data_IF_833781990029
#
_entry.id   IF_833781990029
#
_cell.length_a   1.000
_cell.length_b   1.000
_cell.length_c   1.000
_cell.angle_alpha   90.00
_cell.angle_beta   90.00
_cell.angle_gamma   90.00
#
_symmetry.space_group_name_H-M   'P 1'
#
loop_
_entity.id
_entity.type
_entity.pdbx_description
1 polymer ?
#
# COMPACT_ATOMS: atom_id res chain seq x y z
N UNK A 1 30.94 -14.96 -9.43
CA UNK A 1 31.35 -13.52 -8.89
C UNK A 1 30.51 -13.27 -7.64
N UNK A 2 30.66 -13.25 -6.01
CA UNK A 2 29.27 -13.03 -5.40
C UNK A 2 29.24 -11.35 -5.65
N UNK A 3 27.71 -11.42 -6.38
CA UNK A 3 27.61 -10.00 -5.95
C UNK A 3 27.37 -8.99 -4.85
N UNK A 4 26.99 -10.08 -3.50
CA UNK A 4 27.34 -9.22 -2.01
C UNK A 4 28.36 -8.25 -2.41
N UNK A 5 29.49 -9.04 -2.50
CA UNK A 5 31.13 -8.07 -2.60
C UNK A 5 30.98 -6.65 -3.18
N UNK A 6 30.68 -7.46 -4.54
CA UNK A 6 30.69 -5.37 -5.32
C UNK A 6 29.86 -4.73 -5.08
N UNK A 7 28.29 -5.24 -4.66
CA UNK A 7 27.56 -3.79 -4.06
C UNK A 7 27.92 -3.34 -3.15
N UNK A 8 28.89 -4.35 -2.16
CA UNK A 8 29.20 -3.78 -0.48
C UNK A 8 30.87 -2.69 -0.67
N UNK A 9 31.17 -3.04 -1.50
CA UNK A 9 32.67 -2.28 -2.53
C UNK A 9 32.41 -0.60 -3.28
N UNK A 10 31.04 -1.11 -4.17
CA UNK A 10 30.65 -0.25 -4.81
C UNK A 10 29.76 0.82 -3.69
N UNK A 11 29.11 0.67 -2.46
CA UNK A 11 28.84 1.52 -1.50
C UNK A 11 29.84 1.84 -0.53
N UNK A 12 31.20 1.36 -0.54
CA UNK A 12 32.23 2.07 0.21
C UNK A 12 32.93 3.31 -0.74
N UNK A 13 33.03 2.59 -2.29
CA UNK A 13 33.58 3.88 -2.91
C UNK A 13 32.73 5.44 -2.61
N UNK A 14 31.45 5.15 -2.09
CA UNK A 14 30.68 6.54 -2.14
C UNK A 14 31.16 6.83 -0.45
N UNK A 15 31.52 6.24 0.42
CA UNK A 15 31.79 6.47 1.89
C UNK A 15 30.02 6.05 2.63
N UNK A 16 29.50 5.17 1.90
CA UNK A 16 28.16 4.33 2.68
C UNK A 16 28.72 3.49 2.68
N UNK A 17 27.73 2.20 4.30
CA UNK A 17 28.26 1.45 4.69
C UNK A 17 26.38 0.99 5.31
N UNK A 18 26.50 -0.47 4.96
CA UNK A 18 25.42 -1.15 5.31
C UNK A 18 25.13 -1.04 6.57
N UNK A 19 23.81 -1.06 6.76
CA UNK A 19 23.07 -1.15 8.30
C UNK A 19 22.92 -2.69 8.66
N UNK A 20 24.02 -3.63 8.61
CA UNK A 20 24.11 -4.72 9.07
C UNK A 20 23.90 -5.05 10.18
N UNK A 21 22.84 -6.02 10.87
CA UNK A 21 22.86 -6.29 12.34
C UNK A 21 21.44 -5.57 13.14
N UNK A 22 21.42 -4.75 12.46
CA UNK A 22 20.00 -3.29 13.36
C UNK A 22 18.86 -3.70 12.55
N UNK A 23 18.67 -4.59 11.74
CA UNK A 23 17.55 -5.18 11.16
C UNK A 23 16.49 -4.20 10.03
N UNK A 24 17.20 -3.43 9.52
CA UNK A 24 16.67 -2.28 8.32
C UNK A 24 17.81 -3.35 7.38
N UNK A 25 18.75 -4.08 6.92
CA UNK A 25 19.43 -4.64 6.11
C UNK A 25 19.22 -6.31 6.40
N UNK A 26 17.55 -6.41 5.06
CA UNK A 26 17.74 -8.13 5.69
C UNK A 26 17.67 -8.66 3.60
N UNK A 27 18.12 -9.57 3.65
CA UNK A 27 17.92 -10.46 2.57
C UNK A 27 16.56 -11.07 2.78
N UNK A 28 15.39 -11.28 1.87
CA UNK A 28 14.28 -11.43 1.63
C UNK A 28 14.12 -12.79 0.85
N UNK A 29 13.87 -13.82 1.05
CA UNK A 29 13.83 -15.19 0.40
C UNK A 29 12.01 -15.42 -0.07
N UNK A 30 11.60 -15.46 -1.28
CA UNK A 30 10.55 -15.86 -1.21
C UNK A 30 9.96 -17.37 -1.16
N UNK A 31 10.14 -17.78 -0.07
CA UNK A 31 9.32 -19.11 0.22
C UNK A 31 8.23 -19.01 0.72
N UNK A 32 7.36 -18.14 1.24
CA UNK A 32 6.05 -17.85 1.30
C UNK A 32 5.53 -17.85 0.26
N UNK A 33 6.49 -17.96 -1.35
CA UNK A 33 5.51 -17.96 -2.72
C UNK A 33 5.54 -19.71 -2.67
N UNK A 34 5.62 -20.25 -2.48
CA UNK A 34 6.37 -21.63 -2.39
C UNK A 34 7.19 -22.30 -3.61
N UNK A 35 8.32 -20.75 -3.52
CA UNK A 35 9.58 -20.95 -3.95
C UNK A 35 10.36 -21.39 -3.13
N UNK A 36 11.73 -22.48 -4.23
CA UNK A 36 12.66 -22.88 -3.29
C UNK A 36 13.52 -22.14 -2.20
N UNK A 37 14.08 -22.08 -1.34
CA UNK A 37 14.78 -21.51 -0.23
C UNK A 37 16.06 -20.92 -1.49
N UNK A 38 16.04 -19.98 -1.24
CA UNK A 38 17.33 -19.07 -2.36
C UNK A 38 18.40 -19.43 -1.26
N UNK A 39 19.05 -20.29 -1.53
CA UNK A 39 20.91 -20.83 -0.49
C UNK A 39 21.98 -19.39 -1.19
N UNK A 40 21.59 -18.46 -1.24
CA UNK A 40 22.34 -16.84 -1.47
C UNK A 40 23.74 -17.29 -0.26
N UNK A 41 24.91 -17.52 -0.98
CA UNK A 41 26.09 -16.90 0.04
C UNK A 41 25.69 -15.67 0.55
N UNK A 42 25.89 -15.16 1.48
CA UNK A 42 25.51 -13.88 2.25
C UNK A 42 26.52 -13.50 2.86
N UNK A 43 26.53 -11.68 3.13
CA UNK A 43 28.04 -11.52 3.95
C UNK A 43 27.82 -12.03 5.57
N UNK A 44 28.38 -11.42 6.69
CA UNK A 44 28.41 -12.31 8.14
C UNK A 44 27.61 -10.43 8.47
N UNK A 45 26.53 -11.08 9.37
CA UNK A 45 25.59 -10.08 10.13
C UNK A 45 24.47 -10.20 8.79
N UNK A 46 24.41 -10.07 7.84
CA UNK A 46 22.96 -10.12 6.84
C UNK A 46 22.11 -11.10 7.40
N UNK A 47 20.67 -10.32 7.98
CA UNK A 47 19.71 -11.39 8.58
C UNK A 47 18.88 -11.94 6.81
N UNK A 48 19.11 -12.90 6.93
CA UNK A 48 17.91 -13.41 6.41
C UNK A 48 16.62 -13.69 6.70
N UNK A 49 15.90 -13.08 6.26
CA UNK A 49 13.99 -12.93 6.46
C UNK A 49 13.29 -14.25 5.65
N UNK A 50 13.31 -15.14 5.72
CA UNK A 50 12.06 -15.95 4.83
C UNK A 50 10.46 -15.91 4.72
N UNK A 51 10.17 -15.15 6.02
CA UNK A 51 8.93 -15.37 6.65
C UNK A 51 7.84 -13.65 6.13
N UNK A 52 8.46 -13.01 6.85
CA UNK A 52 8.16 -11.62 6.42
C UNK A 52 9.09 -10.56 6.31
N UNK A 53 8.32 -9.38 5.21
CA UNK A 53 9.18 -8.29 4.78
C UNK A 53 7.97 -6.61 5.09
N UNK A 54 8.65 -6.03 5.54
CA UNK A 54 8.33 -4.60 5.18
C UNK A 54 8.86 -3.60 3.95
N UNK A 55 8.23 -3.23 3.18
CA UNK A 55 9.01 -2.30 1.96
C UNK A 55 8.15 -1.00 2.18
N UNK A 56 8.43 0.25 2.55
CA UNK A 56 7.97 1.15 2.32
C UNK A 56 6.21 1.16 2.98
N UNK A 57 6.64 0.53 3.86
CA UNK A 57 5.31 0.30 4.94
C UNK A 57 4.20 -0.78 4.57
N UNK A 58 4.47 -1.23 3.41
CA UNK A 58 3.33 -2.66 2.63
C UNK A 58 4.15 -3.79 3.68
N UNK A 59 3.22 -4.61 3.66
CA UNK A 59 3.73 -5.50 4.35
C UNK A 59 3.66 -6.90 3.18
N UNK A 60 4.60 -7.77 2.75
CA UNK A 60 5.15 -8.83 2.46
C UNK A 60 5.12 -9.90 3.05
N UNK A 61 4.92 -11.67 2.45
CA UNK A 61 5.24 -12.58 3.34
C UNK A 61 3.76 -13.31 3.29
N UNK A 62 4.25 -14.28 4.95
CA UNK A 62 2.75 -14.90 5.49
C UNK A 62 1.63 -14.06 5.53
N UNK A 63 0.24 -14.71 4.85
CA UNK A 63 -1.12 -13.86 4.81
C UNK A 63 -1.53 -13.08 6.59
N UNK A 64 -1.19 -14.16 7.60
CA UNK A 64 -1.54 -13.73 8.82
C UNK A 64 -0.54 -12.51 9.06
N UNK A 65 0.48 -12.18 8.89
CA UNK A 65 1.52 -10.88 9.02
C UNK A 65 1.27 -9.68 8.10
N UNK A 66 0.78 -10.09 6.42
CA UNK A 66 0.15 -9.28 6.16
C UNK A 66 -1.37 -8.70 6.45
N UNK A 67 -2.00 -9.56 7.04
CA UNK A 67 -3.40 -9.11 7.51
C UNK A 67 -3.37 -8.38 8.64
N UNK A 68 -2.54 -8.64 10.15
CA UNK A 68 -2.19 -7.87 10.93
C UNK A 68 -1.78 -6.87 10.30
N UNK A 69 -0.64 -6.35 9.70
CA UNK A 69 -0.04 -5.18 9.41
C UNK A 69 -1.21 -4.50 8.86
N UNK A 70 -1.97 -5.18 7.92
CA UNK A 70 -3.50 -4.01 7.26
C UNK A 70 -4.38 -3.85 8.86
N UNK A 71 -4.83 -4.71 8.82
CA UNK A 71 -5.45 -4.32 10.23
C UNK A 71 -4.90 -3.00 11.10
N UNK A 72 -3.63 -3.23 11.91
CA UNK A 72 -3.34 -2.24 12.13
C UNK A 72 -3.54 -0.71 11.86
N UNK A 73 -2.95 -0.41 9.97
CA UNK A 73 -2.79 0.44 9.36
C UNK A 73 -4.15 1.62 9.39
N UNK A 74 -5.64 0.08 9.20
CA UNK A 74 -6.77 0.63 8.79
C UNK A 74 -7.16 1.02 10.22
N UNK A 75 -6.71 0.37 11.38
CA UNK A 75 -7.42 1.10 12.91
C UNK A 75 -6.67 2.23 13.03
N UNK A 76 -5.64 2.83 12.44
CA UNK A 76 -4.57 3.98 12.47
C UNK A 76 -5.48 5.11 11.58
N UNK A 77 -5.83 4.81 10.66
CA UNK A 77 -6.52 5.31 9.87
C UNK A 77 -8.33 5.73 10.13
N UNK A 78 -8.73 4.54 10.84
CA UNK A 78 -10.08 5.02 11.37
C UNK A 78 -9.93 6.11 12.79
N UNK A 79 -9.31 5.71 13.51
CA UNK A 79 -8.56 6.50 14.86
C UNK A 79 -8.03 8.26 14.06
N UNK A 80 -7.57 8.13 12.76
CA UNK A 80 -7.73 9.72 12.36
C UNK A 80 -8.55 10.62 12.11
N UNK A 81 -10.04 9.23 11.40
CA UNK A 81 -10.65 10.45 11.06
C UNK A 81 -12.06 10.14 11.85
N UNK A 82 -12.21 9.49 13.51
CA UNK A 82 -12.69 10.00 14.43
C UNK A 82 -12.07 11.13 15.36
N UNK A 83 -10.67 11.66 14.92
CA UNK A 83 -10.14 12.53 15.42
C UNK A 83 -10.70 13.86 14.46
N UNK A 84 -10.51 13.63 13.38
CA UNK A 84 -11.03 14.78 12.43
C UNK A 84 -12.87 15.21 12.80
N UNK A 85 -13.48 14.04 12.98
CA UNK A 85 -14.97 14.10 13.42
C UNK A 85 -14.57 15.19 14.22
N UNK A 86 -13.84 15.26 15.37
CA UNK A 86 -14.11 16.15 16.70
C UNK A 86 -13.21 17.76 16.26
N UNK A 87 -13.17 17.84 14.73
CA UNK A 87 -12.54 19.33 14.99
C UNK A 87 -13.54 20.38 14.75
N UNK A 88 -15.08 20.04 14.16
CA UNK A 88 -16.33 21.03 14.71
C UNK A 88 -16.72 21.48 13.44
N UNK A 89 -15.52 21.65 12.29
CA UNK A 89 -16.00 22.51 10.89
C UNK A 89 -16.29 21.74 10.22
N UNK A 90 -17.73 21.37 9.31
CA UNK A 90 -17.62 20.48 8.52
C UNK A 90 -16.68 20.85 6.95
N UNK A 91 -16.56 21.94 7.18
CA UNK A 91 -15.37 21.99 5.82
C UNK A 91 -13.89 22.21 5.85
N UNK A 92 -13.13 21.96 7.03
CA UNK A 92 -12.47 21.94 7.38
C UNK A 92 -11.89 20.48 7.79
N UNK A 93 -12.99 19.79 8.47
CA UNK A 93 -13.27 18.23 8.46
C UNK A 93 -13.14 17.52 6.89
N UNK A 94 -13.82 17.82 6.37
CA UNK A 94 -13.93 17.44 4.43
C UNK A 94 -12.19 17.29 3.91
N UNK A 95 -11.81 18.31 4.19
CA UNK A 95 -10.61 18.49 3.65
C UNK A 95 -9.29 18.35 4.27
N UNK A 96 -9.72 17.65 5.63
CA UNK A 96 -8.59 16.72 6.46
C UNK A 96 -8.92 15.18 6.30
N UNK A 97 -10.27 14.49 6.01
CA UNK A 97 -10.50 13.75 5.50
C UNK A 97 -9.84 13.86 3.67
N UNK A 98 -10.40 14.51 3.15
CA UNK A 98 -9.62 14.28 1.40
C UNK A 98 -7.98 14.40 1.67
N UNK A 99 -7.26 15.14 2.47
CA UNK A 99 -5.87 14.95 2.86
C UNK A 99 -4.93 14.55 3.94
N UNK A 100 -5.80 13.95 4.55
CA UNK A 100 -5.10 13.01 5.73
C UNK A 100 -5.47 11.47 5.73
N UNK A 101 -6.49 11.60 5.85
CA UNK A 101 -7.60 10.03 6.20
C UNK A 101 -7.45 9.67 4.44
N UNK A 102 -8.09 9.78 3.57
CA UNK A 102 -8.49 9.07 2.51
C UNK A 102 -7.08 8.65 1.78
N UNK A 103 -5.86 9.41 1.53
CA UNK A 103 -4.57 9.21 1.42
C UNK A 103 -3.82 8.12 1.95
N UNK A 104 -4.08 8.08 3.08
CA UNK A 104 -3.51 6.67 3.84
C UNK A 104 -4.15 5.32 3.27
N UNK A 105 -5.76 5.17 3.48
CA UNK A 105 -6.60 4.08 2.81
C UNK A 105 -6.09 3.87 1.65
N UNK A 106 -5.56 4.70 0.46
CA UNK A 106 -5.49 4.61 -1.08
C UNK A 106 -4.08 4.36 -1.18
N UNK A 107 -3.27 4.48 -0.50
CA UNK A 107 -2.00 3.94 -0.18
C UNK A 107 -2.08 2.57 0.20
N UNK A 108 -2.81 2.41 1.24
CA UNK A 108 -2.63 0.73 1.15
C UNK A 108 -3.67 0.07 0.08
N UNK A 109 -4.69 0.60 -0.45
CA UNK A 109 -5.25 0.20 -1.38
C UNK A 109 -3.98 -0.27 -2.46
N UNK A 110 -3.17 0.58 -3.02
CA UNK A 110 -2.02 0.17 -3.85
C UNK A 110 -1.28 -0.55 -4.04
N UNK A 111 -0.69 -0.75 -1.82
CA UNK A 111 0.30 -1.64 -1.88
C UNK A 111 0.35 -2.64 -1.49
N UNK A 112 -1.31 -3.18 -0.90
CA UNK A 112 -1.90 -4.54 -0.64
C UNK A 112 -2.68 -5.37 -1.24
N UNK A 113 -3.50 -4.49 -2.03
CA UNK A 113 -4.83 -4.86 -2.88
C UNK A 113 -4.37 -6.45 -2.95
N UNK A 114 -3.39 -6.88 -3.82
CA UNK A 114 -3.67 -8.32 -4.01
C UNK A 114 -3.90 -9.37 -3.26
N UNK A 115 -3.45 -9.11 -1.91
CA UNK A 115 -3.22 -9.88 -0.55
C UNK A 115 -4.86 -9.71 0.40
N UNK A 116 -5.93 -8.84 -0.01
CA UNK A 116 -6.43 -8.26 0.73
C UNK A 116 -7.68 -8.81 0.33
N UNK A 117 -8.98 -9.24 0.66
CA UNK A 117 -9.69 -10.02 0.39
C UNK A 117 -10.73 -8.39 -0.35
N UNK A 118 -11.99 -8.51 -0.94
CA UNK A 118 -12.85 -7.72 -1.76
C UNK A 118 -13.51 -7.23 0.06
N UNK A 119 -14.25 -8.06 0.52
CA UNK A 119 -14.93 -8.02 1.94
C UNK A 119 -14.34 -6.90 2.99
N UNK A 120 -12.83 -7.36 2.77
CA UNK A 120 -12.18 -6.32 3.76
C UNK A 120 -12.00 -4.91 3.39
N UNK A 121 -11.53 -4.63 1.99
CA UNK A 121 -12.10 -3.30 1.39
C UNK A 121 -13.49 -2.93 1.51
N UNK A 122 -14.50 -3.26 1.31
CA UNK A 122 -15.51 -3.52 2.11
C UNK A 122 -16.15 -2.70 3.06
N UNK A 123 -15.61 -3.47 3.92
CA UNK A 123 -15.67 -3.15 5.50
C UNK A 123 -14.75 -1.62 5.49
N UNK A 124 -13.67 -1.43 5.51
CA UNK A 124 -13.14 -0.09 4.98
C UNK A 124 -14.03 0.86 4.66
N UNK A 125 -14.79 0.86 3.77
CA UNK A 125 -15.72 1.45 2.99
C UNK A 125 -16.62 1.87 3.45
N UNK A 126 -17.33 1.10 4.43
CA UNK A 126 -18.74 1.20 5.63
C UNK A 126 -18.32 2.05 6.82
N UNK A 127 -16.66 1.36 7.68
CA UNK A 127 -16.67 1.93 8.71
C UNK A 127 -16.35 3.74 8.26
N UNK A 128 -15.29 4.03 7.15
CA UNK A 128 -14.77 5.08 7.32
C UNK A 128 -15.99 5.86 6.62
N UNK A 129 -17.18 5.74 6.26
CA UNK A 129 -18.42 6.31 5.12
C UNK A 129 -18.99 6.91 6.32
N UNK A 130 -19.22 6.37 7.32
CA UNK A 130 -20.20 6.39 8.77
C UNK A 130 -19.35 7.48 9.36
N UNK A 131 -18.22 6.99 9.18
CA UNK A 131 -17.32 8.21 10.48
C UNK A 131 -17.43 9.67 9.50
N UNK A 132 -17.41 9.48 7.90
CA UNK A 132 -17.45 10.72 7.02
C UNK A 132 -18.64 11.57 7.26
N UNK A 133 -19.97 10.52 7.11
CA UNK A 133 -21.06 10.89 7.21
C UNK A 133 -21.37 11.80 8.41
N UNK A 134 -21.36 11.06 9.50
CA UNK A 134 -21.61 11.73 10.61
C UNK A 134 -20.56 13.36 10.93
N UNK A 135 -18.99 13.11 10.38
CA UNK A 135 -18.74 14.33 10.76
C UNK A 135 -19.06 15.48 9.82
N UNK A 136 -19.85 15.14 8.67
CA UNK A 136 -20.57 16.35 7.75
C UNK A 136 -22.07 16.40 8.38
N UNK A 137 -22.32 15.66 9.18
CA UNK A 137 -23.71 15.78 9.75
C UNK A 137 -24.75 15.32 8.69
N UNK A 138 -24.11 14.36 8.35
CA UNK A 138 -25.39 13.74 7.61
C UNK A 138 -26.18 12.62 8.33
N UNK A 139 -27.08 11.89 7.95
CA UNK A 139 -28.23 11.09 8.32
C UNK A 139 -27.47 9.72 7.30
N UNK A 140 -27.83 8.62 8.13
CA UNK A 140 -27.88 7.38 6.95
C UNK A 140 -28.67 7.32 5.72
N UNK A 141 -29.74 7.48 6.02
CA UNK A 141 -31.16 7.82 4.65
C UNK A 141 -29.98 8.73 3.58
N UNK A 142 -29.31 10.21 3.60
CA UNK A 142 -29.01 11.20 2.90
C UNK A 142 -27.38 10.56 2.82
N UNK A 143 -26.86 10.13 3.82
CA UNK A 143 -25.67 9.25 2.66
C UNK A 143 -25.83 8.08 2.26
N UNK A 144 -26.79 7.66 1.91
CA UNK A 144 -26.77 6.30 0.95
C UNK A 144 -27.58 6.83 0.07
N UNK A 145 -28.47 7.73 -0.13
CA UNK A 145 -28.42 8.47 -1.42
C UNK A 145 -27.24 9.58 -1.78
N UNK A 146 -27.08 10.30 -1.14
CA UNK A 146 -25.20 10.70 -1.72
C UNK A 146 -24.44 9.80 -2.28
N UNK A 147 -24.20 8.72 -1.80
CA UNK A 147 -23.07 7.78 -1.82
C UNK A 147 -22.93 7.66 -3.34
N UNK A 148 -23.45 7.31 -4.09
CA UNK A 148 -22.98 7.20 -5.45
C UNK A 148 -22.80 8.36 -6.04
N UNK A 149 -23.05 9.15 -6.02
CA UNK A 149 -22.33 10.48 -6.48
C UNK A 149 -21.09 11.01 -5.88
N UNK A 150 -21.09 11.05 -4.48
CA UNK A 150 -20.01 11.55 -3.58
C UNK A 150 -18.67 11.05 -3.88
N UNK A 151 -19.24 9.35 -4.50
CA UNK A 151 -17.63 9.07 -5.18
C UNK A 151 -16.91 9.19 -6.80
N UNK A 152 -17.84 10.02 -7.29
CA UNK A 152 -17.70 10.95 -8.53
C UNK A 152 -16.36 11.58 -8.47
N UNK A 153 -15.66 12.24 -9.38
CA UNK A 153 -14.98 13.14 -9.30
C UNK A 153 -15.43 14.38 -9.26
N UNK A 154 -14.76 15.78 -9.12
CA UNK A 154 -15.45 17.09 -8.54
C UNK A 154 -15.68 17.20 -10.48
N UNK A 155 -15.06 17.23 -11.55
CA UNK A 155 -15.60 17.34 -12.72
C UNK A 155 -16.71 16.59 -13.13
N UNK A 156 -17.38 15.94 -12.27
CA UNK A 156 -18.91 15.17 -13.01
C UNK A 156 -19.50 15.22 -11.43
N UNK A 157 -19.74 16.55 -10.75
CA UNK A 157 -20.55 17.08 -9.70
C UNK A 157 -20.22 15.98 -8.43
N UNK A 158 -19.32 15.77 -8.44
CA UNK A 158 -19.26 14.63 -6.97
C UNK A 158 -18.07 14.89 -5.80
N UNK A 159 -18.36 14.43 -5.12
CA UNK A 159 -17.08 14.88 -3.42
C UNK A 159 -15.60 14.18 -4.01
N UNK A 160 -15.56 13.50 -4.88
CA UNK A 160 -14.01 12.40 -5.02
C UNK A 160 -13.49 12.21 -3.83
N UNK A 161 -14.93 11.48 -2.99
CA UNK A 161 -14.77 10.54 -1.97
C UNK A 161 -14.22 9.19 -2.52
N UNK A 162 -12.86 8.29 -2.30
CA UNK A 162 -12.50 7.22 -2.81
C UNK A 162 -13.47 6.26 -2.12
N UNK A 163 -13.98 5.49 -3.04
CA UNK A 163 -14.57 4.13 -3.30
C UNK A 163 -13.48 3.19 -3.02
N UNK A 164 -12.96 2.70 -1.74
CA UNK A 164 -12.11 1.92 -1.27
C UNK A 164 -11.70 0.48 -2.03
N UNK A 165 -13.13 -0.18 -1.85
CA UNK A 165 -13.19 -1.49 -2.89
C UNK A 165 -13.04 -1.78 -4.52
N UNK A 166 -13.61 -0.75 -5.11
CA UNK A 166 -13.75 0.05 -6.91
C UNK A 166 -11.87 0.05 -6.89
N UNK A 167 -11.44 0.94 -5.88
CA UNK A 167 -10.59 1.66 -6.25
C UNK A 167 -9.64 0.68 -6.56
N UNK A 168 -9.41 -1.02 -4.81
CA UNK A 168 -8.62 -1.74 -5.26
C UNK A 168 -8.77 -2.92 -6.14
N UNK A 169 -10.22 -2.57 -7.17
CA UNK A 169 -10.17 -3.04 -8.35
C UNK A 169 -9.29 -2.52 -9.51
N UNK A 170 -9.78 -1.21 -9.65
CA UNK A 170 -9.09 -0.31 -10.56
C UNK A 170 -7.30 -0.28 -10.45
N UNK A 171 -6.72 -0.76 -8.92
CA UNK A 171 -5.84 -0.75 -8.65
C UNK A 171 -4.53 -1.96 -9.81
N UNK A 172 -5.14 -3.08 -9.65
CA UNK A 172 -4.46 -4.30 -10.30
C UNK A 172 -4.52 -3.76 -11.39
N UNK A 173 -5.28 -3.24 -12.15
CA UNK A 173 -5.23 -2.56 -14.26
C UNK A 173 -4.28 -1.97 -14.31
N UNK A 174 -4.09 -1.14 -12.74
CA UNK A 174 -3.09 0.50 -13.25
C UNK A 174 -1.72 -0.62 -13.36
N UNK A 175 -1.60 -1.21 -11.55
CA UNK A 175 -0.49 -1.57 -11.73
C UNK A 175 0.34 -2.43 -12.65
N UNK A 176 -0.72 -3.88 -13.47
CA UNK A 176 -0.12 -4.41 -14.55
C UNK A 176 0.18 -3.34 -15.69
N UNK A 177 -0.65 -2.77 -16.22
CA UNK A 177 -0.30 -1.71 -17.43
C UNK A 177 1.08 -1.23 -17.31
N UNK A 178 1.55 -0.57 -16.00
CA UNK A 178 2.77 -0.36 -15.68
C UNK A 178 3.88 -0.67 -15.34
N UNK A 179 3.90 -2.08 -14.85
CA UNK A 179 4.72 -3.00 -14.61
C UNK A 179 4.65 -3.44 -15.93
N UNK A 180 3.95 -3.89 -16.83
CA UNK A 180 4.23 -4.46 -18.36
C UNK A 180 4.76 -3.84 -19.20
N UNK A 181 4.41 -2.26 -18.72
CA UNK A 181 5.40 -1.19 -19.66
C UNK A 181 7.08 -1.13 -19.43
N UNK A 182 6.92 -1.11 -18.02
CA UNK A 182 8.28 -1.20 -17.39
C UNK A 182 9.11 -2.44 -17.70
N UNK A 183 8.43 -3.31 -17.82
CA UNK A 183 9.39 -4.90 -18.06
C UNK A 183 9.76 -5.09 -19.34
N UNK A 184 8.18 -4.39 -20.55
CA UNK A 184 8.60 -4.42 -22.18
C UNK A 184 9.98 -3.47 -21.88
N UNK A 185 9.68 -2.79 -21.46
CA UNK A 185 11.01 -1.22 -21.67
C UNK A 185 12.19 -1.49 -21.47
N UNK A 186 12.89 -2.71 -19.94
CA UNK A 186 13.77 -2.91 -20.32
C UNK A 186 14.39 -4.22 -20.72
N UNK A 187 13.13 -5.07 -21.06
CA UNK A 187 13.55 -6.27 -22.37
C UNK A 187 13.72 -5.93 -23.66
N UNK A 188 13.27 -4.76 -23.70
CA UNK A 188 13.92 -4.04 -24.87
C UNK A 188 14.81 -3.24 -25.20
N UNK A 189 15.50 -2.86 -23.77
CA UNK A 189 16.53 -2.04 -23.83
C UNK A 189 17.65 -3.29 -23.32
N UNK A 190 17.13 -4.48 -23.12
CA UNK A 190 18.22 -5.39 -23.11
C UNK A 190 18.37 -6.19 -23.97
N UNK A 191 17.58 -6.20 -25.34
CA UNK A 191 18.25 -6.73 -26.87
C UNK A 191 17.42 -7.89 -26.80
N UNK A 192 16.32 -8.30 -25.91
CA UNK A 192 15.09 -9.37 -26.43
C UNK A 192 14.19 -9.33 -27.44
N UNK A 193 14.23 -8.40 -28.09
CA UNK A 193 13.24 -8.03 -29.19
C UNK A 193 14.34 -7.78 -30.48
N UNK A 194 14.83 -9.33 -30.55
CA UNK A 194 14.87 -9.64 -32.28
C UNK A 194 14.59 -10.41 -32.55
N UNK A 195 13.85 -10.45 -33.35
CA UNK A 195 13.32 -11.61 -33.81
C UNK A 195 13.65 -10.81 -35.36
#
# INVERSE_FOLDING_TARGET
MDTWQDYSELLRGYGLTLNLGKGKSAAYSPSWSGLQICLLQHPAGLKINTVRYRLIGAAGGEDSFVETLFKEKVGGAVRLAKRVEAYGDPQGAFLLFRYCVFPKLIYLVRVMRERISMDDWGRVDREIGEVFAHTIHLTVAEWVMAHPQAHLPLSHAGLGIPDFQRTALAAVVRYCAQTIGAVQTRLGEQGFYSF
#
